data_IF_798498368024
#
_entry.id   IF_798498368024
#
_cell.length_a   1.000
_cell.length_b   1.000
_cell.length_c   1.000
_cell.angle_alpha   90.00
_cell.angle_beta   90.00
_cell.angle_gamma   90.00
#
_symmetry.space_group_name_H-M   'P 1'
#
loop_
_entity.id
_entity.type
_entity.pdbx_description
1 polymer ?
#
# COMPACT_ATOMS: atom_id res chain seq x y z
N UNK A 1 12.25 -13.63 -9.71
CA UNK A 1 11.04 -13.38 -10.39
C UNK A 1 10.26 -13.21 -8.81
N UNK A 2 9.59 -11.34 -9.05
CA UNK A 2 9.36 -10.48 -7.83
C UNK A 2 7.76 -11.51 -7.89
N UNK A 3 7.71 -12.24 -6.55
CA UNK A 3 5.99 -12.27 -6.32
C UNK A 3 5.14 -11.09 -6.12
N UNK A 4 4.79 -10.76 -7.38
CA UNK A 4 3.91 -9.28 -7.12
C UNK A 4 2.87 -9.40 -6.46
N UNK A 5 2.48 -10.42 -5.68
CA UNK A 5 1.27 -11.17 -4.55
C UNK A 5 1.88 -10.66 -3.17
N UNK A 6 2.88 -11.08 -2.98
CA UNK A 6 3.40 -10.82 -1.63
C UNK A 6 3.99 -9.30 -1.50
N UNK A 7 4.49 -8.53 -2.51
CA UNK A 7 4.55 -7.29 -2.51
C UNK A 7 3.53 -6.44 -2.32
N UNK A 8 2.09 -6.75 -3.19
CA UNK A 8 0.93 -6.24 -2.66
C UNK A 8 0.62 -6.29 -1.40
N UNK A 9 0.58 -7.72 -0.63
CA UNK A 9 0.24 -7.63 0.99
C UNK A 9 1.00 -7.06 2.00
N UNK A 10 2.73 -6.52 1.33
CA UNK A 10 3.52 -5.95 2.00
C UNK A 10 3.25 -4.39 2.00
N UNK A 11 2.51 -4.11 0.62
CA UNK A 11 2.16 -2.25 1.07
C UNK A 11 0.95 -2.11 1.20
N UNK A 12 0.08 -3.27 1.44
CA UNK A 12 -1.02 -2.66 2.56
C UNK A 12 -0.87 -3.00 3.96
N UNK A 13 -0.13 -4.00 4.31
CA UNK A 13 0.07 -3.96 5.66
C UNK A 13 1.03 -2.65 5.98
N UNK A 14 2.01 -1.93 5.04
CA UNK A 14 2.48 -0.84 5.36
C UNK A 14 1.10 0.42 5.18
N UNK A 15 0.32 0.29 4.57
CA UNK A 15 -0.76 1.26 4.44
C UNK A 15 -1.15 1.21 5.31
N UNK A 16 -1.70 0.06 6.35
CA UNK A 16 -2.47 0.23 7.55
C UNK A 16 -1.55 0.43 9.13
N UNK A 17 -0.04 -0.10 8.68
CA UNK A 17 0.67 0.85 9.74
C UNK A 17 0.34 2.35 9.78
N UNK A 18 0.20 3.03 8.53
CA UNK A 18 0.54 4.32 8.19
C UNK A 18 -0.83 4.54 8.71
N UNK A 19 -2.26 3.93 8.27
CA UNK A 19 -3.27 4.77 9.03
C UNK A 19 -3.28 4.66 10.70
N UNK A 20 -2.46 3.97 11.11
CA UNK A 20 -2.74 3.45 12.46
C UNK A 20 -2.33 4.55 13.28
N UNK A 21 -0.85 4.88 12.66
CA UNK A 21 0.12 6.28 13.09
C UNK A 21 -0.82 7.37 12.73
N UNK A 22 -1.17 7.90 11.87
CA UNK A 22 -2.45 8.87 11.32
C UNK A 22 -3.13 9.34 12.60
N UNK A 23 -3.89 7.84 13.43
CA UNK A 23 -4.85 7.85 14.16
C UNK A 23 -4.34 8.57 15.62
N UNK A 24 -3.28 8.21 15.62
CA UNK A 24 -2.31 8.26 16.73
C UNK A 24 -1.81 9.44 17.19
N UNK A 25 -1.81 10.46 16.16
CA UNK A 25 -0.98 11.58 16.04
C UNK A 25 -1.83 12.62 16.17
N UNK A 26 -1.54 13.78 17.29
CA UNK A 26 -2.35 14.57 17.22
C UNK A 26 -1.80 16.25 16.13
N UNK A 27 -0.81 15.91 15.88
CA UNK A 27 -0.61 17.49 14.38
C UNK A 27 -1.59 16.52 12.99
N UNK A 28 -1.87 17.54 12.87
CA UNK A 28 -3.03 17.53 11.41
C UNK A 28 -1.94 17.67 10.12
N UNK A 29 -0.83 17.82 10.15
CA UNK A 29 -0.09 17.76 9.16
C UNK A 29 0.44 16.56 9.32
N UNK A 30 0.94 16.15 10.31
CA UNK A 30 1.47 15.06 10.11
C UNK A 30 0.80 13.88 9.71
N UNK A 31 -0.32 13.85 10.31
CA UNK A 31 -1.62 12.99 10.20
C UNK A 31 -2.03 12.78 8.64
N UNK A 32 -1.99 14.10 8.12
CA UNK A 32 -2.27 14.12 6.45
C UNK A 32 -1.35 13.87 6.01
N UNK A 33 0.22 13.64 6.12
CA UNK A 33 1.39 12.76 5.71
C UNK A 33 1.26 11.60 5.70
N UNK A 34 0.93 11.05 6.81
CA UNK A 34 0.65 9.57 6.94
C UNK A 34 -0.57 9.28 6.26
N UNK A 35 -1.57 10.20 6.44
CA UNK A 35 -2.87 9.43 5.35
C UNK A 35 -2.29 9.48 3.71
N UNK A 36 -1.96 10.16 3.36
CA UNK A 36 -1.15 10.36 1.85
C UNK A 36 -0.18 9.02 1.98
N UNK A 37 0.73 9.02 2.50
CA UNK A 37 1.12 7.57 2.74
C UNK A 37 0.52 6.16 2.52
N UNK A 38 -0.28 6.34 3.09
CA UNK A 38 -1.03 5.46 3.23
C UNK A 38 -1.97 4.76 2.05
N UNK A 39 -2.18 6.19 1.15
CA UNK A 39 -3.15 5.85 -0.31
C UNK A 39 -2.24 5.82 -1.49
N UNK A 40 -0.49 6.37 -1.13
CA UNK A 40 0.16 6.09 -1.68
C UNK A 40 0.60 4.54 -1.71
N UNK A 41 0.57 3.84 -1.07
CA UNK A 41 0.82 2.47 -0.73
C UNK A 41 -0.47 1.18 -0.76
N UNK A 42 -1.71 2.09 -0.94
CA UNK A 42 -2.84 1.30 -1.31
C UNK A 42 -2.58 1.28 -2.86
N UNK A 43 -2.18 2.47 -3.79
CA UNK A 43 -1.97 2.79 -5.08
C UNK A 43 -1.16 1.66 -5.83
N UNK A 44 -0.10 1.37 -4.95
CA UNK A 44 1.55 0.79 -5.23
C UNK A 44 0.63 -1.02 -4.79
N UNK A 45 0.09 -1.66 -3.95
CA UNK A 45 -0.86 -2.41 -4.00
C UNK A 45 -1.41 -2.99 -5.43
N UNK A 46 -2.35 -1.66 -5.61
CA UNK A 46 -3.26 -2.78 -6.25
C UNK A 46 -2.71 -2.34 -8.01
N UNK A 47 -1.60 -1.96 -8.28
CA UNK A 47 -0.53 -2.11 -9.46
C UNK A 47 0.19 -3.04 -9.69
N UNK A 48 0.26 -3.71 -8.41
CA UNK A 48 1.19 -5.15 -7.84
C UNK A 48 -0.27 -6.42 -8.10
N UNK A 49 -0.88 -6.18 -7.64
CA UNK A 49 -1.88 -7.14 -8.14
C UNK A 49 -2.56 -7.03 -9.50
N UNK A 50 -2.51 -6.09 -10.10
CA UNK A 50 -2.95 -5.55 -10.97
C UNK A 50 -1.86 -6.79 -12.17
N UNK A 51 -0.37 -6.13 -12.23
CA UNK A 51 0.68 -7.06 -12.69
C UNK A 51 0.61 -8.38 -12.31
N UNK A 52 0.74 -9.01 -11.17
CA UNK A 52 0.18 -10.29 -10.85
C UNK A 52 -0.83 -11.37 -11.73
N UNK A 53 -1.91 -10.24 -11.86
CA UNK A 53 -2.88 -11.23 -12.46
C UNK A 53 -2.90 -11.05 -14.18
N UNK A 54 -2.09 -9.82 -15.02
CA UNK A 54 -1.77 -9.75 -16.05
C UNK A 54 -0.86 -11.13 -16.33
N UNK A 55 0.29 -11.47 -15.63
CA UNK A 55 1.31 -12.47 -15.69
C UNK A 55 0.48 -13.67 -15.65
N UNK A 56 -0.65 -13.94 -14.67
CA UNK A 56 -0.75 -14.84 -14.50
C UNK A 56 -2.15 -15.43 -15.68
N UNK A 57 -2.61 -14.16 -16.53
CA UNK A 57 -3.02 -14.37 -17.99
C UNK A 57 -2.23 -14.92 -18.96
N UNK A 58 -1.22 -14.27 -18.97
CA UNK A 58 -0.12 -14.07 -20.19
C UNK A 58 0.68 -15.98 -20.05
N UNK A 59 0.83 -16.63 -18.91
CA UNK A 59 0.92 -18.15 -19.05
C UNK A 59 -0.29 -19.20 -19.08
#
# INVERSE_FOLDING_TARGET
MTDYTVEARRHREMADECRTMAACLTDKGVCGAYQRLAQDYDTLAENEERIARNLKLAN
#
